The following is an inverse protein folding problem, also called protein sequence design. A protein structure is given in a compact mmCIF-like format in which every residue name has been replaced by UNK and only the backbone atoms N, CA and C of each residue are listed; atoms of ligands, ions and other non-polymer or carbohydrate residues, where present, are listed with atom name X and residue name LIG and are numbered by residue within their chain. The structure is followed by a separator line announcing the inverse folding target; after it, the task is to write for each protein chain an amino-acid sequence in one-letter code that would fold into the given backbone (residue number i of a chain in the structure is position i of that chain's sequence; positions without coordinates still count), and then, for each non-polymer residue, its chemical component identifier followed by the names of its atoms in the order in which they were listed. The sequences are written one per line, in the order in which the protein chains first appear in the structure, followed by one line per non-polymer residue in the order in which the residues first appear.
data_IF_484521329732
#
_entry.id   IF_484521329732
#
_cell.length_a   1.000
_cell.length_b   1.000
_cell.length_c   1.000
_cell.angle_alpha   90.00
_cell.angle_beta   90.00
_cell.angle_gamma   90.00
#
_symmetry.space_group_name_H-M   'P 1'
#
loop_
_entity.id
_entity.type
_entity.pdbx_description
1 polymer ?
#
# COMPACT_ATOMS: atom_id res chain seq x y z
N UNK A 1 48.15 -2.71 -22.33
CA UNK A 1 47.66 -4.15 -22.36
C UNK A 1 46.09 -4.47 -22.03
N UNK A 2 45.37 -3.16 -21.25
CA UNK A 2 44.04 -3.66 -20.39
C UNK A 2 42.66 -3.36 -20.92
N UNK A 3 42.82 -2.62 -22.53
CA UNK A 3 41.82 -2.88 -23.24
C UNK A 3 41.09 -3.76 -23.73
N UNK A 4 41.87 -4.48 -24.13
CA UNK A 4 41.22 -5.81 -24.83
C UNK A 4 40.33 -6.52 -23.76
N UNK A 5 41.07 -6.73 -22.47
CA UNK A 5 40.17 -7.44 -21.35
C UNK A 5 39.03 -6.74 -20.93
N UNK A 6 38.56 -5.31 -20.90
CA UNK A 6 37.43 -4.55 -21.12
C UNK A 6 36.55 -5.23 -22.09
N UNK A 7 37.26 -5.37 -23.45
CA UNK A 7 36.24 -5.11 -24.78
C UNK A 7 35.60 -7.18 -24.74
N UNK A 8 36.87 -8.11 -24.01
CA UNK A 8 36.39 -9.25 -24.18
C UNK A 8 34.88 -9.50 -23.30
N UNK A 9 35.14 -9.11 -21.81
CA UNK A 9 34.09 -9.09 -20.74
C UNK A 9 32.91 -8.87 -21.04
N UNK A 10 32.62 -7.10 -21.56
CA UNK A 10 31.05 -6.88 -22.54
C UNK A 10 30.61 -7.68 -23.23
N UNK A 11 31.60 -8.47 -24.38
CA UNK A 11 30.99 -9.22 -25.44
C UNK A 11 30.76 -10.38 -24.92
N UNK A 12 31.07 -10.92 -23.91
CA UNK A 12 30.77 -11.92 -22.89
C UNK A 12 29.73 -11.83 -22.36
N UNK A 13 29.50 -11.18 -21.65
CA UNK A 13 28.19 -10.30 -20.65
C UNK A 13 27.35 -10.55 -21.67
N UNK A 14 27.08 -9.28 -22.96
CA UNK A 14 26.37 -9.72 -23.79
C UNK A 14 25.94 -10.72 -25.00
N UNK A 15 26.90 -11.60 -25.08
CA UNK A 15 25.99 -13.10 -25.59
C UNK A 15 25.43 -14.16 -24.29
N UNK A 16 25.88 -14.06 -23.06
CA UNK A 16 25.43 -14.33 -21.79
C UNK A 16 23.73 -13.59 -22.29
N UNK A 17 23.69 -12.41 -22.09
CA UNK A 17 22.43 -11.91 -21.56
C UNK A 17 21.76 -12.19 -22.99
N UNK A 18 21.98 -12.03 -24.29
CA UNK A 18 21.51 -12.88 -25.63
C UNK A 18 21.31 -14.37 -25.18
N UNK A 19 21.94 -15.51 -24.80
CA UNK A 19 21.73 -16.62 -24.39
C UNK A 19 20.57 -16.91 -23.35
N UNK A 20 20.79 -15.94 -22.65
CA UNK A 20 19.88 -16.06 -20.88
C UNK A 20 18.51 -15.57 -21.67
N UNK A 21 18.26 -14.75 -22.33
CA UNK A 21 16.93 -14.17 -23.01
C UNK A 21 16.48 -15.35 -23.57
N UNK A 22 17.06 -16.04 -24.56
CA UNK A 22 16.39 -16.56 -26.10
C UNK A 22 16.22 -18.30 -25.37
N UNK A 23 16.74 -18.16 -24.12
CA UNK A 23 16.81 -19.62 -23.04
C UNK A 23 15.34 -19.80 -21.99
N UNK A 24 15.06 -18.30 -21.91
CA UNK A 24 13.58 -17.88 -21.33
C UNK A 24 12.40 -18.00 -21.97
N UNK A 25 12.65 -17.74 -23.32
CA UNK A 25 11.88 -17.37 -24.37
C UNK A 25 11.71 -18.96 -24.62
N UNK A 26 12.54 -19.70 -24.90
CA UNK A 26 12.54 -21.28 -25.33
C UNK A 26 11.56 -21.68 -23.99
N UNK A 27 11.99 -21.57 -22.77
CA UNK A 27 11.08 -22.22 -21.73
C UNK A 27 9.84 -21.42 -21.48
N UNK A 28 9.78 -20.60 -21.87
CA UNK A 28 8.34 -19.82 -21.48
C UNK A 28 7.77 -20.28 -23.19
N UNK A 29 8.00 -21.12 -24.64
CA UNK A 29 7.12 -21.42 -25.64
C UNK A 29 7.18 -22.74 -25.14
N UNK A 30 8.19 -23.41 -24.47
CA UNK A 30 7.63 -25.00 -23.84
C UNK A 30 6.20 -24.96 -23.21
N UNK A 31 6.62 -24.39 -22.21
CA UNK A 31 5.48 -23.96 -21.26
C UNK A 31 3.76 -23.73 -21.62
N UNK A 32 3.93 -23.05 -22.45
CA UNK A 32 2.54 -22.45 -23.39
C UNK A 32 1.80 -23.24 -24.02
N UNK A 33 2.95 -24.00 -25.33
CA UNK A 33 2.83 -24.89 -25.55
C UNK A 33 1.98 -26.16 -25.02
N UNK A 34 2.61 -26.27 -23.58
CA UNK A 34 1.38 -27.40 -22.73
C UNK A 34 0.31 -26.91 -22.31
N UNK A 35 0.11 -25.73 -22.12
CA UNK A 35 -1.05 -25.35 -21.52
C UNK A 35 -2.06 -25.15 -23.18
N UNK A 36 -1.99 -24.74 -23.95
CA UNK A 36 -2.06 -24.88 -25.53
C UNK A 36 -3.06 -26.13 -26.17
N UNK A 37 -2.27 -26.99 -25.23
CA UNK A 37 -2.45 -28.53 -25.60
C UNK A 37 -3.41 -28.69 -24.54
N UNK A 38 -3.29 -28.58 -23.00
CA UNK A 38 -4.32 -28.78 -21.86
C UNK A 38 -5.86 -28.08 -22.20
N UNK A 39 -5.84 -26.84 -22.94
CA UNK A 39 -6.96 -26.39 -22.98
C UNK A 39 -7.73 -26.87 -24.44
N UNK A 40 -6.80 -26.95 -25.43
CA UNK A 40 -7.33 -27.45 -26.67
C UNK A 40 -7.99 -28.84 -26.41
N UNK A 41 -7.56 -29.80 -25.63
CA UNK A 41 -7.84 -31.13 -25.05
C UNK A 41 -9.28 -31.30 -24.65
N UNK A 42 -9.66 -30.29 -23.73
CA UNK A 42 -11.70 -30.04 -23.29
C UNK A 42 -11.95 -29.09 -24.14
N UNK A 43 -11.70 -29.18 -25.17
CA UNK A 43 -12.63 -28.33 -26.49
C UNK A 43 -14.45 -29.31 -26.37
N UNK A 44 -15.49 -29.22 -26.47
CA UNK A 44 -16.46 -29.71 -26.35
C UNK A 44 -17.23 -29.88 -24.75
N UNK A 45 -16.27 -29.61 -23.55
CA UNK A 45 -16.69 -29.61 -22.67
C UNK A 45 -17.45 -28.47 -21.38
N UNK A 46 -18.00 -28.57 -20.98
CA UNK A 46 -18.71 -27.67 -19.91
C UNK A 46 -17.79 -26.22 -19.74
N UNK A 47 -18.09 -25.60 -19.23
CA UNK A 47 -17.33 -24.22 -19.16
C UNK A 47 -16.36 -24.34 -17.67
N UNK A 48 -17.20 -24.82 -17.11
CA UNK A 48 -16.50 -25.31 -15.77
C UNK A 48 -14.93 -26.09 -16.18
N UNK A 49 -15.27 -27.58 -16.65
CA UNK A 49 -14.51 -28.42 -16.83
C UNK A 49 -13.30 -27.64 -18.23
N UNK A 50 -13.23 -27.13 -19.00
CA UNK A 50 -12.78 -26.08 -19.59
C UNK A 50 -11.62 -24.83 -18.53
N UNK A 51 -12.32 -24.55 -18.28
CA UNK A 51 -11.73 -23.49 -17.07
C UNK A 51 -10.73 -24.31 -15.75
N UNK A 52 -11.23 -25.71 -15.49
CA UNK A 52 -10.27 -26.36 -14.37
C UNK A 52 -8.49 -26.85 -15.02
N UNK A 53 -8.68 -26.65 -16.55
CA UNK A 53 -7.46 -27.16 -17.07
C UNK A 53 -6.20 -25.77 -16.83
N UNK A 54 -7.30 -24.94 -16.27
CA UNK A 54 -5.84 -23.52 -15.51
C UNK A 54 -6.63 -22.58 -16.30
N UNK A 55 -5.89 -21.24 -15.24
CA UNK A 55 -6.58 -19.94 -15.39
C UNK A 55 -5.75 -19.02 -16.66
N UNK A 56 -4.78 -19.77 -17.42
CA UNK A 56 -5.00 -19.39 -18.94
C UNK A 56 -6.00 -20.04 -19.85
N UNK A 57 -6.60 -20.60 -19.46
CA UNK A 57 -7.96 -21.57 -20.55
C UNK A 57 -8.95 -20.15 -20.79
N UNK A 58 -9.70 -20.18 -21.40
CA UNK A 58 -10.87 -19.37 -22.15
C UNK A 58 -11.55 -20.24 -22.40
N UNK A 59 -13.25 -20.08 -22.36
CA UNK A 59 -14.20 -20.99 -22.86
C UNK A 59 -15.31 -19.26 -23.62
N UNK A 60 -15.57 -20.34 -24.66
CA UNK A 60 -16.81 -19.61 -25.56
C UNK A 60 -17.94 -20.17 -25.60
N UNK A 61 -18.90 -19.98 -24.40
CA UNK A 61 -20.29 -20.11 -25.01
C UNK A 61 -21.11 -20.28 -26.08
N UNK A 62 -20.88 -18.89 -27.28
CA UNK A 62 -21.45 -19.07 -28.21
C UNK A 62 -21.12 -20.32 -29.57
N UNK A 63 -20.12 -20.34 -29.29
CA UNK A 63 -19.26 -21.43 -30.42
C UNK A 63 -18.86 -22.62 -29.53
N UNK A 64 -18.91 -23.36 -28.43
CA UNK A 64 -18.51 -24.26 -27.56
C UNK A 64 -17.15 -24.23 -27.66
N UNK A 65 -16.18 -23.25 -27.70
CA UNK A 65 -15.00 -23.47 -28.05
C UNK A 65 -13.63 -23.88 -26.72
N UNK A 66 -13.02 -24.07 -26.50
CA UNK A 66 -12.02 -24.32 -25.32
C UNK A 66 -10.69 -24.03 -25.84
N UNK A 67 -10.09 -22.71 -25.88
CA UNK A 67 -8.51 -21.70 -25.65
C UNK A 67 -7.64 -21.61 -24.85
N UNK A 68 -6.67 -21.73 -25.50
CA UNK A 68 -5.90 -21.00 -24.50
C UNK A 68 -5.19 -19.78 -24.66
N UNK A 69 -5.22 -18.49 -23.51
CA UNK A 69 -5.47 -17.32 -23.67
C UNK A 69 -4.18 -16.59 -23.70
N UNK A 70 -2.77 -16.29 -24.48
CA UNK A 70 -1.51 -15.82 -23.92
C UNK A 70 -1.88 -14.71 -23.57
N UNK A 71 -1.18 -13.92 -22.54
CA UNK A 71 -1.31 -12.89 -21.93
C UNK A 71 -0.89 -12.00 -22.74
N UNK A 72 -0.30 -12.09 -24.04
CA UNK A 72 -0.04 -11.01 -24.82
C UNK A 72 -0.93 -10.14 -25.76
N UNK A 73 -2.28 -10.14 -25.42
CA UNK A 73 -3.22 -9.43 -25.76
C UNK A 73 -4.22 -9.49 -24.53
N UNK A 74 -4.79 -8.06 -24.38
CA UNK A 74 -5.72 -7.88 -23.29
C UNK A 74 -7.21 -8.39 -23.38
N UNK A 75 -7.37 -8.52 -25.05
CA UNK A 75 -8.74 -9.37 -25.33
C UNK A 75 -8.64 -10.13 -26.78
N UNK A 76 -9.23 -11.19 -27.44
CA UNK A 76 -8.77 -12.08 -28.10
C UNK A 76 -9.58 -11.09 -29.35
N UNK A 77 -9.68 -11.03 -30.42
CA UNK A 77 -9.90 -11.07 -31.30
C UNK A 77 -11.54 -11.42 -31.67
N UNK A 78 -12.54 -10.22 -32.29
CA UNK A 78 -14.14 -10.72 -31.73
C UNK A 78 -14.39 -11.87 -33.18
N UNK A 79 -13.62 -12.40 -34.04
CA UNK A 79 -13.56 -13.23 -35.26
C UNK A 79 -13.53 -14.35 -34.25
N UNK A 80 -12.67 -14.93 -32.93
CA UNK A 80 -13.18 -15.95 -32.89
C UNK A 80 -13.81 -16.13 -31.09
N UNK A 81 -14.28 -15.64 -31.23
CA UNK A 81 -15.35 -15.63 -30.15
C UNK A 81 -16.83 -14.40 -30.32
N UNK A 82 -17.76 -14.96 -30.81
CA UNK A 82 -18.88 -14.18 -31.05
C UNK A 82 -19.10 -13.36 -30.24
N UNK A 83 -19.15 -12.09 -29.78
CA UNK A 83 -19.51 -11.76 -28.67
C UNK A 83 -18.81 -11.44 -27.70
N UNK A 84 -18.23 -10.16 -26.68
CA UNK A 84 -18.25 -10.07 -25.56
C UNK A 84 -18.71 -10.53 -24.12
N UNK A 85 -20.07 -10.84 -24.38
CA UNK A 85 -20.75 -11.04 -23.49
C UNK A 85 -20.95 -12.78 -23.37
N UNK A 86 -19.58 -13.59 -24.18
CA UNK A 86 -19.95 -14.72 -23.84
C UNK A 86 -18.70 -15.32 -23.79
N UNK A 87 -17.52 -15.18 -23.47
CA UNK A 87 -15.97 -15.26 -23.08
C UNK A 87 -15.75 -15.24 -21.53
N UNK A 88 -15.59 -16.64 -20.83
CA UNK A 88 -15.67 -16.66 -19.34
C UNK A 88 -14.01 -17.16 -19.23
N UNK A 89 -13.78 -16.10 -18.71
CA UNK A 89 -12.27 -16.33 -18.23
C UNK A 89 -12.03 -16.13 -16.81
N UNK A 90 -11.39 -17.20 -15.82
CA UNK A 90 -11.30 -17.53 -14.53
C UNK A 90 -12.60 -18.17 -13.93
N UNK A 91 -14.02 -17.94 -14.20
CA UNK A 91 -15.14 -18.09 -13.70
C UNK A 91 -16.45 -18.23 -14.32
N UNK A 92 -16.84 -19.40 -14.44
CA UNK A 92 -17.64 -20.00 -15.03
C UNK A 92 -19.12 -19.14 -15.03
N UNK A 93 -19.81 -18.69 -13.95
CA UNK A 93 -21.00 -18.55 -13.55
C UNK A 93 -21.24 -17.08 -14.30
N UNK A 94 -20.51 -15.67 -14.36
CA UNK A 94 -20.23 -14.64 -14.69
C UNK A 94 -19.51 -14.13 -15.96
N UNK A 95 -20.65 -13.93 -16.86
CA UNK A 95 -19.75 -13.32 -18.10
C UNK A 95 -18.56 -11.69 -17.70
N UNK A 96 -17.48 -12.11 -19.14
CA UNK A 96 -16.44 -10.69 -18.80
C UNK A 96 -17.23 -9.40 -18.63
N UNK A 97 -18.18 -9.23 -19.49
CA UNK A 97 -19.37 -8.30 -19.22
C UNK A 97 -20.03 -8.01 -17.88
N UNK A 98 -20.38 -8.99 -17.33
CA UNK A 98 -20.81 -8.90 -15.59
C UNK A 98 -19.64 -8.54 -14.52
N UNK A 99 -18.15 -9.05 -15.16
CA UNK A 99 -17.32 -8.33 -13.96
C UNK A 99 -16.76 -7.46 -14.12
N UNK A 100 -16.62 -7.11 -15.19
CA UNK A 100 -16.10 -5.41 -15.44
C UNK A 100 -17.15 -4.33 -15.25
N UNK A 101 -18.61 -4.60 -15.05
CA UNK A 101 -19.74 -4.09 -14.46
C UNK A 101 -19.89 -3.83 -12.99
N UNK A 102 -19.88 -5.36 -12.37
CA UNK A 102 -19.46 -5.18 -11.21
C UNK A 102 -17.82 -4.91 -10.32
N UNK A 103 -16.62 -4.83 -10.99
CA UNK A 103 -15.80 -4.00 -10.36
C UNK A 103 -15.84 -2.79 -10.73
N UNK A 104 -16.00 -2.04 -11.68
CA UNK A 104 -16.62 -0.69 -12.26
C UNK A 104 -17.38 -0.14 -10.54
N UNK A 105 -18.70 -0.71 -10.53
CA UNK A 105 -19.11 -0.40 -9.40
C UNK A 105 -18.54 -1.18 -7.82
N UNK A 106 -17.77 -1.62 -7.83
CA UNK A 106 -17.16 -1.51 -6.56
C UNK A 106 -15.86 -0.97 -6.31
N UNK A 107 -14.86 0.27 -7.30
CA UNK A 107 -14.32 0.63 -7.80
C UNK A 107 -15.14 2.06 -7.32
N UNK A 108 -16.26 2.20 -8.16
CA UNK A 108 -17.16 3.81 -8.12
C UNK A 108 -17.68 3.98 -7.08
N UNK A 109 -18.04 2.74 -6.12
CA UNK A 109 -18.62 3.20 -4.82
C UNK A 109 -17.66 3.21 -3.74
N UNK A 110 -16.38 2.74 -3.85
CA UNK A 110 -15.36 3.03 -3.18
C UNK A 110 -15.21 4.52 -3.16
N UNK A 111 -14.90 4.86 -4.33
CA UNK A 111 -14.23 5.77 -4.80
C UNK A 111 -14.99 7.36 -4.25
N UNK A 112 -16.76 7.08 -4.22
CA UNK A 112 -17.87 7.97 -4.18
C UNK A 112 -18.01 7.83 -2.28
N UNK A 113 -17.51 6.51 -1.58
CA UNK A 113 -17.67 6.93 -0.44
C UNK A 113 -16.02 7.69 0.44
N UNK A 114 -14.99 7.36 -0.22
CA UNK A 114 -13.85 8.62 0.18
C UNK A 114 -13.76 10.09 -0.36
N UNK A 115 -14.76 10.07 -1.30
CA UNK A 115 -15.04 11.58 -1.98
C UNK A 115 -15.85 11.77 -0.67
N UNK A 116 -17.16 11.38 -0.33
CA UNK A 116 -17.90 11.91 0.52
C UNK A 116 -17.39 12.45 1.76
N UNK A 117 -16.88 10.99 2.35
CA UNK A 117 -16.07 10.62 3.88
C UNK A 117 -14.90 12.33 3.25
N UNK A 118 -14.12 12.29 2.68
CA UNK A 118 -12.92 13.41 2.71
C UNK A 118 -14.11 14.81 2.53
N UNK A 119 -14.90 15.19 1.53
CA UNK A 119 -15.35 16.31 1.60
C UNK A 119 -15.95 16.56 3.04
N UNK A 120 -17.11 15.85 3.85
CA UNK A 120 -17.88 15.78 4.86
C UNK A 120 -16.25 16.30 5.97
N UNK A 121 -15.66 15.17 6.12
CA UNK A 121 -14.57 15.49 7.20
C UNK A 121 -13.28 16.53 6.90
N UNK A 122 -13.55 16.87 5.57
CA UNK A 122 -12.24 17.84 5.53
C UNK A 122 -12.95 19.61 5.34
N UNK A 123 -14.25 19.55 5.10
CA UNK A 123 -15.21 20.81 5.35
C UNK A 123 -15.85 21.08 6.60
N UNK A 124 -15.79 19.84 7.36
CA UNK A 124 -16.36 19.95 8.48
C UNK A 124 -15.51 20.58 9.70
N UNK A 125 -13.83 19.54 9.21
CA UNK A 125 -12.75 19.76 10.23
C UNK A 125 -11.65 20.81 10.01
N UNK A 126 -12.14 21.72 8.78
CA UNK A 126 -11.41 23.18 8.65
C UNK A 126 -11.90 24.12 9.29
N UNK A 127 -13.15 24.17 10.09
CA UNK A 127 -14.08 24.70 11.05
C UNK A 127 -13.34 24.68 12.35
N UNK A 128 -13.65 22.93 12.53
CA UNK A 128 -13.59 23.02 14.20
C UNK A 128 -11.14 22.69 14.49
N UNK A 129 -11.11 22.88 13.61
CA UNK A 129 -9.22 22.55 13.74
C UNK A 129 -8.78 24.13 14.44
N UNK A 130 -9.81 25.25 14.40
CA UNK A 130 -9.06 26.33 14.91
C UNK A 130 -9.57 26.24 16.69
N UNK A 131 -10.43 25.85 16.37
CA UNK A 131 -11.33 25.40 17.85
C UNK A 131 -10.06 24.84 18.56
N UNK A 132 -9.82 23.27 18.08
CA UNK A 132 -8.89 22.56 18.51
C UNK A 132 -7.16 23.22 19.10
N UNK A 133 -6.98 23.95 18.36
CA UNK A 133 -5.91 24.70 18.82
C UNK A 133 -5.97 26.25 19.83
N UNK A 134 -7.20 26.77 19.16
CA UNK A 134 -7.60 27.53 20.36
C UNK A 134 -7.73 27.32 22.01
N UNK A 135 -8.02 25.52 21.75
CA UNK A 135 -8.39 25.09 23.07
C UNK A 135 -6.89 24.29 23.77
N UNK A 136 -6.38 23.88 22.77
CA UNK A 136 -4.79 23.50 23.64
C UNK A 136 -3.98 25.02 24.23
N UNK A 137 -4.07 25.88 23.06
CA UNK A 137 -3.19 27.35 23.80
C UNK A 137 -3.70 27.95 25.21
N UNK A 138 -5.19 27.84 25.08
CA UNK A 138 -5.99 28.25 26.33
C UNK A 138 -5.43 27.14 27.69
N UNK A 139 -5.20 25.56 27.40
CA UNK A 139 -4.91 25.63 28.50
C UNK A 139 -3.59 25.18 29.02
N UNK A 140 -2.37 25.40 28.13
CA UNK A 140 -1.31 25.65 28.11
C UNK A 140 -0.91 27.14 29.02
N UNK A 141 -1.86 28.15 28.83
CA UNK A 141 -2.00 29.01 29.41
C UNK A 141 -2.19 28.84 31.19
N UNK A 142 -3.54 27.89 31.27
CA UNK A 142 -4.18 27.68 32.78
C UNK A 142 -2.82 26.76 33.40
N UNK A 143 -2.07 25.90 32.84
CA UNK A 143 -0.86 25.00 33.38
C UNK A 143 0.22 26.11 33.89
N UNK A 144 0.48 27.12 33.09
CA UNK A 144 1.75 28.40 33.27
C UNK A 144 1.32 29.23 34.35
N UNK A 145 -0.56 29.63 35.03
CA UNK A 145 -0.40 30.24 35.60
C UNK A 145 -0.63 29.37 37.12
N UNK A 146 -0.86 27.94 36.79
CA UNK A 146 -1.16 27.18 38.00
C UNK A 146 0.34 26.69 38.60
N UNK A 147 1.75 26.80 37.76
CA UNK A 147 3.12 26.72 37.92
C UNK A 147 3.39 27.94 38.38
N UNK A 148 3.01 29.12 37.82
CA UNK A 148 3.14 30.12 38.21
C UNK A 148 3.15 30.68 40.22
N UNK A 149 1.88 30.20 40.58
CA UNK A 149 1.10 30.32 41.88
C UNK A 149 1.94 29.14 42.66
N UNK A 150 2.56 28.10 42.11
CA UNK A 150 2.85 27.20 42.98
C UNK A 150 4.37 27.21 42.92
N UNK A 151 5.32 27.93 42.09
CA UNK A 151 6.29 28.44 42.16
C UNK A 151 6.34 29.43 43.14
N UNK A 152 5.31 30.50 43.01
CA UNK A 152 5.20 32.27 44.33
C UNK A 152 5.10 31.22 45.97
N UNK A 153 4.20 30.27 46.17
CA UNK A 153 4.01 29.90 47.07
C UNK A 153 5.41 29.11 47.95
N UNK A 154 5.95 28.62 46.50
CA UNK A 154 7.53 27.77 47.19
C UNK A 154 8.49 28.56 47.36
N UNK A 155 8.31 29.71 47.02
CA UNK A 155 9.42 30.96 47.04
C UNK A 155 9.37 31.49 48.69
N UNK A 156 7.96 31.48 48.54
CA UNK A 156 7.29 32.35 50.06
C UNK A 156 7.78 31.37 51.73
N UNK A 157 7.51 30.51 51.08
CA UNK A 157 7.65 29.04 52.17
C UNK A 157 9.67 28.93 52.51
N UNK A 158 10.41 28.95 51.28
CA UNK A 158 11.53 29.48 51.14
C UNK A 158 11.56 30.58 52.09
N UNK A 159 11.36 31.39 51.89
CA UNK A 159 11.93 32.46 52.20
C UNK A 159 11.89 32.66 53.94
N UNK A 160 10.44 32.38 54.63
CA UNK A 160 9.93 32.37 55.37
C UNK A 160 11.12 31.39 56.29
N UNK A 161 11.18 30.21 55.55
CA UNK A 161 12.13 28.73 56.45
C UNK A 161 13.58 29.56 56.35
N UNK A 162 14.18 30.40 55.25
CA UNK A 162 15.16 30.43 55.24
C UNK A 162 15.60 32.18 56.24
N UNK A 163 14.67 32.64 56.76
CA UNK A 163 14.46 34.27 57.30
C UNK A 163 14.86 33.39 59.40
N UNK A 164 13.87 32.31 59.29
CA UNK A 164 13.39 31.40 60.50
C UNK A 164 15.22 30.84 60.67
N UNK A 165 15.54 30.07 59.77
CA UNK A 165 17.35 29.73 60.20
C UNK A 165 17.94 30.70 60.38
N UNK A 166 17.71 32.29 59.37
CA UNK A 166 18.92 33.44 60.32
C UNK A 166 18.71 33.73 61.13
N UNK A 167 17.74 33.67 62.35
CA UNK A 167 17.03 34.12 63.31
C UNK A 167 17.66 33.25 64.58
N UNK A 168 17.50 32.25 64.50
CA UNK A 168 18.20 30.97 64.98
C UNK A 168 19.98 30.57 64.99
N UNK A 169 20.63 31.16 64.19
CA UNK A 169 22.11 31.68 64.25
C UNK A 169 22.30 29.69 63.02
N UNK A 170 21.56 29.47 62.68
CA UNK A 170 21.02 28.07 61.96
C UNK A 170 22.00 28.58 60.83
N UNK A 171 22.19 28.85 59.94
CA UNK A 171 23.13 29.41 59.02
C UNK A 171 24.28 28.92 59.25
N UNK A 172 25.11 28.01 58.57
CA UNK A 172 26.62 28.00 58.60
C UNK A 172 27.12 28.69 56.98
N UNK A 173 28.23 29.52 57.59
CA UNK A 173 28.83 30.00 55.80
C UNK A 173 28.49 28.76 54.80
N UNK A 174 28.21 28.90 53.89
CA UNK A 174 28.16 28.16 52.60
C UNK A 174 28.82 26.98 52.54
N UNK A 175 28.13 26.22 51.94
CA UNK A 175 28.36 24.75 51.50
C UNK A 175 27.33 24.72 50.38
N UNK A 176 27.76 24.74 49.16
CA UNK A 176 27.12 24.67 47.59
C UNK A 176 26.72 22.93 47.57
N UNK A 177 25.68 22.58 47.61
CA UNK A 177 25.69 20.82 47.65
C UNK A 177 25.10 20.79 45.95
N UNK A 178 25.91 20.81 45.30
CA UNK A 178 26.09 20.15 43.91
C UNK A 178 25.14 18.85 44.06
N UNK A 179 24.00 18.86 43.68
CA UNK A 179 23.51 17.50 43.24
C UNK A 179 24.29 16.72 41.95
N UNK A 180 25.11 15.76 41.44
CA UNK A 180 25.55 15.28 41.01
C UNK A 180 24.43 14.34 40.17
N UNK A 181 23.95 14.66 39.19
CA UNK A 181 23.61 13.96 38.44
C UNK A 181 24.13 13.08 37.38
N UNK A 182 23.15 11.91 36.80
CA UNK A 182 24.26 10.79 37.04
C UNK A 182 23.72 10.21 35.33
#
# INVERSE_FOLDING_TARGET
MEMKAGYLYVVLRGRKTVLLNRMKDERTCHSIYYQEKACSMKANASCADCLAAGTGCYYCSASRKCGYYPYKRLIPSHDECAYFSEVYWGVCFISLQGSVIAIGVVVGTVLLAISVCCCWCCCCRKSNNSKWLRDMASMEEERRQRQERSDERRAERKARTDDIRRKYGLVRDETPYTRFDH
#
